data_IF_167948992795
#
_entry.id   IF_167948992795
#
_cell.length_a   1.000
_cell.length_b   1.000
_cell.length_c   1.000
_cell.angle_alpha   90.00
_cell.angle_beta   90.00
_cell.angle_gamma   90.00
#
_symmetry.space_group_name_H-M   'P 1'
#
loop_
_entity.id
_entity.type
_entity.pdbx_description
1 polymer ?
#
# COMPACT_ATOMS: atom_id res chain seq x y z
N UNK A 1 -50.88 16.46 36.53
CA UNK A 1 -49.16 17.12 35.94
C UNK A 1 -47.88 15.99 35.44
N UNK A 2 -47.64 15.18 36.23
CA UNK A 2 -46.75 13.80 35.43
C UNK A 2 -47.58 13.10 34.44
N UNK A 3 -48.35 12.75 34.07
CA UNK A 3 -49.70 12.23 33.34
C UNK A 3 -48.75 12.63 32.04
N UNK A 4 -49.25 13.98 31.67
CA UNK A 4 -49.56 15.26 30.81
C UNK A 4 -48.07 14.94 30.05
N UNK A 5 -47.08 14.80 31.21
CA UNK A 5 -45.36 15.03 30.60
C UNK A 5 -45.00 13.73 29.76
N UNK A 6 -45.44 12.71 30.35
CA UNK A 6 -45.13 11.65 29.71
C UNK A 6 -45.60 11.36 28.78
N UNK A 7 -47.21 11.87 28.15
CA UNK A 7 -47.56 11.52 27.67
C UNK A 7 -47.38 12.63 25.89
N UNK A 8 -46.39 13.30 26.55
CA UNK A 8 -45.96 14.34 25.93
C UNK A 8 -44.53 13.80 25.13
N UNK A 9 -43.95 13.45 25.98
CA UNK A 9 -42.62 12.49 25.52
C UNK A 9 -42.68 11.67 25.07
N UNK A 10 -43.97 10.62 24.95
CA UNK A 10 -44.37 10.05 24.35
C UNK A 10 -44.77 9.96 22.91
N UNK A 11 -45.13 10.86 22.91
CA UNK A 11 -45.22 11.58 21.23
C UNK A 11 -44.19 12.12 21.02
N UNK A 12 -43.17 12.53 21.11
CA UNK A 12 -42.27 12.97 20.72
C UNK A 12 -42.14 11.75 20.13
N UNK A 13 -41.42 11.16 21.02
CA UNK A 13 -40.50 9.86 20.51
C UNK A 13 -41.54 8.99 19.49
N UNK A 14 -42.97 8.50 19.27
CA UNK A 14 -43.19 8.31 18.51
C UNK A 14 -43.13 8.68 16.97
N UNK A 15 -42.99 10.42 17.10
CA UNK A 15 -42.55 11.00 15.89
C UNK A 15 -41.08 11.11 15.55
N UNK A 16 -40.38 10.96 16.47
CA UNK A 16 -39.04 10.98 15.73
C UNK A 16 -38.99 9.48 15.25
N UNK A 17 -39.30 8.51 16.13
CA UNK A 17 -39.69 7.17 15.17
C UNK A 17 -40.02 7.20 13.93
N UNK A 18 -40.83 7.67 13.55
CA UNK A 18 -41.82 7.66 12.30
C UNK A 18 -40.35 8.74 11.22
N UNK A 19 -40.08 9.35 12.13
CA UNK A 19 -39.27 10.48 10.98
C UNK A 19 -38.12 9.31 10.36
N UNK A 20 -37.33 8.79 11.47
CA UNK A 20 -36.55 8.06 11.41
C UNK A 20 -36.68 6.36 10.60
N UNK A 21 -37.91 6.11 10.59
CA UNK A 21 -38.37 5.32 9.94
C UNK A 21 -38.43 5.75 8.22
N UNK A 22 -38.94 6.95 7.90
CA UNK A 22 -39.08 7.67 6.76
C UNK A 22 -37.56 8.12 6.01
N UNK A 23 -36.91 8.15 7.15
CA UNK A 23 -35.51 8.80 6.68
C UNK A 23 -34.73 7.35 5.87
N UNK A 24 -34.65 6.33 7.00
CA UNK A 24 -34.22 4.67 6.47
C UNK A 24 -34.85 4.66 4.95
N UNK A 25 -36.04 4.38 4.83
CA UNK A 25 -36.77 4.34 3.70
C UNK A 25 -36.52 5.19 2.68
N UNK A 26 -35.82 6.62 2.83
CA UNK A 26 -35.31 7.10 1.27
C UNK A 26 -34.08 6.59 1.54
N UNK A 27 -33.46 6.54 2.55
CA UNK A 27 -31.62 5.93 2.29
C UNK A 27 -31.58 4.83 1.37
N UNK A 28 -32.48 3.69 1.90
CA UNK A 28 -32.43 2.31 1.68
C UNK A 28 -32.99 2.37 -0.23
N UNK A 29 -33.57 3.28 -0.49
CA UNK A 29 -34.22 3.27 -1.75
C UNK A 29 -33.13 4.00 -2.62
N UNK A 30 -32.18 5.20 -2.01
CA UNK A 30 -31.45 5.81 -2.53
C UNK A 30 -30.16 4.98 -3.27
N UNK A 31 -29.70 3.80 -1.87
CA UNK A 31 -28.66 3.02 -2.02
C UNK A 31 -28.93 1.64 -3.32
N UNK A 32 -30.24 1.56 -3.46
CA UNK A 32 -30.83 0.23 -4.47
C UNK A 32 -30.60 1.08 -5.53
N UNK A 33 -31.08 2.28 -5.58
CA UNK A 33 -30.94 3.10 -6.95
C UNK A 33 -29.35 3.19 -7.57
N UNK A 34 -28.51 3.71 -6.72
CA UNK A 34 -27.12 3.76 -6.83
C UNK A 34 -26.73 2.26 -7.00
N UNK A 35 -27.16 1.10 -6.53
CA UNK A 35 -26.71 0.08 -6.88
C UNK A 35 -26.78 -0.69 -8.25
N UNK A 36 -28.76 -0.52 -8.81
CA UNK A 36 -28.80 -0.58 -9.98
C UNK A 36 -27.84 0.53 -11.50
N UNK A 37 -27.87 1.60 -10.80
CA UNK A 37 -27.47 2.50 -12.01
C UNK A 37 -25.99 2.03 -12.24
N UNK A 38 -25.12 2.06 -11.37
CA UNK A 38 -23.62 1.08 -11.53
C UNK A 38 -23.14 -0.47 -12.35
N UNK A 39 -24.39 -1.11 -12.50
CA UNK A 39 -24.25 -2.23 -12.38
C UNK A 39 -23.34 -2.74 -11.10
N UNK A 40 -23.22 -2.64 -10.41
CA UNK A 40 -22.44 -2.89 -8.88
C UNK A 40 -23.62 -4.35 -8.30
N UNK A 41 -23.40 -5.42 -8.90
CA UNK A 41 -23.85 -6.52 -8.66
C UNK A 41 -22.58 -7.36 -7.18
N UNK A 42 -22.92 -6.76 -6.16
CA UNK A 42 -22.20 -7.38 -4.95
C UNK A 42 -21.67 -8.78 -5.14
N UNK A 43 -22.62 -9.76 -5.93
CA UNK A 43 -22.54 -11.32 -6.19
C UNK A 43 -21.50 -11.35 -7.18
N UNK A 44 -21.32 -10.46 -7.98
CA UNK A 44 -20.62 -10.29 -9.01
C UNK A 44 -19.28 -9.95 -9.40
N UNK A 45 -18.78 -9.83 -7.91
CA UNK A 45 -17.20 -9.65 -7.38
C UNK A 45 -16.94 -10.97 -8.00
N UNK A 46 -15.81 -11.05 -8.71
CA UNK A 46 -14.80 -12.24 -8.92
C UNK A 46 -13.77 -11.68 -8.28
N UNK A 47 -14.15 -12.35 -6.60
CA UNK A 47 -13.02 -12.66 -5.93
C UNK A 47 -11.64 -13.29 -6.09
N UNK A 48 -11.93 -14.25 -7.05
CA UNK A 48 -11.21 -15.13 -7.51
C UNK A 48 -10.30 -14.51 -8.49
N UNK A 49 -10.57 -13.66 -9.66
CA UNK A 49 -9.94 -12.53 -10.48
C UNK A 49 -9.14 -11.86 -9.60
N UNK A 50 -9.66 -11.09 -8.75
CA UNK A 50 -8.94 -10.09 -7.88
C UNK A 50 -7.66 -10.74 -7.47
N UNK A 51 -8.11 -12.04 -6.69
CA UNK A 51 -7.03 -12.38 -5.77
C UNK A 51 -5.67 -12.76 -6.44
N UNK A 52 -6.12 -13.23 -7.89
CA UNK A 52 -5.16 -13.61 -8.96
C UNK A 52 -4.31 -12.60 -9.69
N UNK A 53 -5.30 -11.55 -9.43
CA UNK A 53 -4.35 -10.28 -9.82
C UNK A 53 -3.65 -9.72 -8.95
N UNK A 54 -3.99 -9.85 -7.86
CA UNK A 54 -3.40 -9.46 -6.68
C UNK A 54 -2.01 -10.32 -6.37
N UNK A 55 -1.86 -11.39 -6.56
CA UNK A 55 -0.69 -12.46 -6.44
C UNK A 55 -0.08 -12.05 -7.65
N UNK A 56 -0.21 -11.90 -8.97
CA UNK A 56 0.31 -11.43 -9.83
C UNK A 56 0.98 -9.76 -9.75
N UNK A 57 0.55 -8.86 -8.96
CA UNK A 57 0.70 -7.85 -8.75
C UNK A 57 1.80 -7.95 -7.56
N UNK A 58 1.59 -8.29 -6.39
CA UNK A 58 3.09 -9.23 -5.58
C UNK A 58 4.20 -9.52 -6.27
N UNK A 59 4.16 -10.38 -7.63
CA UNK A 59 5.16 -11.22 -7.75
C UNK A 59 5.95 -10.28 -8.19
N UNK A 60 5.12 -9.05 -9.29
CA UNK A 60 5.98 -7.97 -10.07
C UNK A 60 6.43 -7.33 -8.98
N UNK A 61 5.98 -6.54 -8.28
CA UNK A 61 6.38 -5.39 -7.17
C UNK A 61 7.60 -6.42 -6.40
N UNK A 62 7.54 -7.70 -6.17
CA UNK A 62 9.14 -8.33 -5.37
C UNK A 62 9.88 -8.13 -6.62
N UNK A 63 9.79 -8.43 -7.44
CA UNK A 63 10.48 -8.26 -8.86
C UNK A 63 11.21 -7.16 -8.82
N UNK A 64 11.05 -5.85 -8.55
CA UNK A 64 10.94 -4.43 -8.83
C UNK A 64 11.92 -4.05 -7.95
N UNK A 65 11.00 -4.36 -6.24
CA UNK A 65 11.91 -4.22 -5.41
C UNK A 65 13.20 -4.98 -4.78
N UNK A 66 13.18 -6.06 -5.42
CA UNK A 66 14.58 -6.75 -5.41
C UNK A 66 15.49 -5.89 -6.98
N UNK A 67 15.49 -5.64 -7.75
CA UNK A 67 16.22 -4.66 -8.92
C UNK A 67 16.31 -2.98 -7.95
N UNK A 68 15.32 -2.54 -7.16
CA UNK A 68 15.88 -1.50 -6.49
C UNK A 68 16.04 -1.12 -5.18
N UNK A 69 16.57 -2.13 -4.61
CA UNK A 69 17.17 -2.49 -3.02
C UNK A 69 18.40 -2.72 -2.95
N UNK A 70 19.24 -2.29 -2.63
CA UNK A 70 20.34 -2.85 -2.42
C UNK A 70 20.38 -4.54 -1.68
N UNK A 71 20.90 -5.45 -2.57
CA UNK A 71 21.07 -6.90 -1.89
C UNK A 71 21.68 -7.00 -0.48
N UNK A 72 22.97 -6.38 -0.11
CA UNK A 72 23.44 -6.91 0.87
C UNK A 72 22.19 -6.28 2.12
N UNK A 73 21.69 -5.35 2.51
CA UNK A 73 21.14 -4.79 3.44
C UNK A 73 19.65 -4.76 3.06
N UNK A 74 18.93 -4.93 1.63
CA UNK A 74 17.83 -5.35 1.57
C UNK A 74 16.13 -4.30 1.84
N UNK A 75 17.13 -3.37 2.94
CA UNK A 75 16.44 -1.91 3.04
C UNK A 75 16.32 -0.21 2.04
N UNK A 76 17.42 -0.51 2.02
CA UNK A 76 18.12 0.52 1.44
C UNK A 76 18.03 0.48 -0.20
N UNK A 77 17.54 1.98 -0.96
CA UNK A 77 17.57 2.16 -2.14
C UNK A 77 19.07 2.04 -2.99
N UNK A 78 19.28 1.45 -3.99
CA UNK A 78 20.72 1.57 -4.62
C UNK A 78 21.03 2.79 -5.27
N UNK A 79 21.72 3.33 -4.73
CA UNK A 79 22.34 4.75 -5.17
C UNK A 79 23.62 4.71 -5.14
N UNK A 80 24.33 3.93 -5.73
CA UNK A 80 25.80 4.21 -6.10
C UNK A 80 26.27 2.41 -6.80
N UNK A 81 26.89 2.61 -7.71
CA UNK A 81 27.57 1.94 -8.86
C UNK A 81 28.79 1.67 -8.61
N UNK A 82 29.72 0.51 -8.80
CA UNK A 82 30.98 0.37 -8.85
C UNK A 82 31.58 -0.37 -10.03
N UNK A 83 32.13 1.53 -10.50
CA UNK A 83 32.56 1.51 -12.15
C UNK A 83 33.23 0.26 -12.43
N UNK A 84 33.95 -0.48 -12.14
CA UNK A 84 35.16 -1.16 -12.53
C UNK A 84 33.83 -2.52 -12.89
N UNK A 85 33.02 -2.94 -11.58
CA UNK A 85 31.77 -4.21 -12.26
C UNK A 85 30.70 -3.63 -12.58
N UNK A 86 30.46 -2.59 -12.48
CA UNK A 86 28.84 -2.13 -12.65
C UNK A 86 27.92 -2.71 -11.84
N UNK A 87 28.21 -3.62 -10.83
CA UNK A 87 27.29 -3.67 -9.39
C UNK A 87 27.22 -2.29 -8.60
N UNK A 88 25.45 -2.13 -8.13
CA UNK A 88 25.00 -1.11 -7.53
C UNK A 88 24.39 -1.73 -6.27
N UNK A 89 24.70 -0.69 -5.23
CA UNK A 89 23.95 -0.97 -3.97
C UNK A 89 23.77 0.42 -3.11
N UNK A 90 23.36 0.41 -2.23
CA UNK A 90 23.26 1.85 -0.90
C UNK A 90 24.94 2.27 -0.85
N UNK A 91 24.51 3.40 -0.97
CA UNK A 91 26.25 3.78 -0.30
C UNK A 91 26.51 3.26 1.46
N UNK A 92 25.73 3.69 1.96
CA UNK A 92 26.00 2.52 3.51
C UNK A 92 27.10 1.26 2.96
N UNK A 93 26.19 1.00 2.67
CA UNK A 93 26.67 -1.08 2.20
C UNK A 93 28.27 -0.86 1.69
N UNK A 94 27.78 -0.20 0.75
CA UNK A 94 29.83 0.17 -0.58
C UNK A 94 30.86 0.85 1.09
N UNK A 95 30.62 1.78 1.70
CA UNK A 95 31.09 2.45 2.38
C UNK A 95 31.36 1.54 3.67
N UNK A 96 30.64 0.17 3.98
CA UNK A 96 31.45 -0.29 4.81
C UNK A 96 31.89 -1.30 4.36
N UNK A 97 31.77 -1.70 2.97
CA UNK A 97 32.61 -2.99 2.40
C UNK A 97 34.03 -2.18 1.98
N UNK A 98 34.24 -0.86 1.90
CA UNK A 98 35.27 -0.30 1.37
C UNK A 98 36.28 -0.34 2.64
N UNK A 99 35.88 -0.21 4.03
CA UNK A 99 36.45 0.03 5.66
C UNK A 99 36.78 -0.99 5.48
N UNK A 100 35.86 -2.21 5.64
CA UNK A 100 36.36 -3.56 5.69
C UNK A 100 37.58 -4.08 5.15
N UNK A 101 38.80 -4.55 5.86
CA UNK A 101 39.62 -5.33 5.65
C UNK A 101 39.91 -5.36 3.96
N UNK A 102 38.90 -6.06 3.62
CA UNK A 102 38.82 -7.01 2.44
C UNK A 102 38.35 -6.19 1.29
N UNK A 103 37.56 -4.85 0.85
CA UNK A 103 37.85 -3.99 0.11
C UNK A 103 37.10 -4.86 -1.36
N UNK A 104 36.02 -5.33 -1.05
CA UNK A 104 35.73 -6.01 -2.68
C UNK A 104 34.04 -6.36 -2.67
N UNK A 105 33.89 -5.93 -4.04
CA UNK A 105 32.31 -6.13 -4.72
C UNK A 105 31.76 -6.89 -3.90
N UNK A 106 30.09 -7.11 -3.12
CA UNK A 106 29.54 -8.47 -2.17
C UNK A 106 29.09 -9.07 -3.33
N UNK A 107 29.07 -9.24 -4.54
CA UNK A 107 28.77 -9.77 -5.47
C UNK A 107 29.75 -10.46 -6.55
N UNK A 108 30.77 -9.73 -7.32
CA UNK A 108 31.06 -10.40 -7.65
C UNK A 108 33.02 -10.65 -7.13
N UNK A 109 33.04 -10.24 -6.23
CA UNK A 109 34.34 -9.80 -5.43
C UNK A 109 35.62 -9.16 -5.77
N UNK A 110 35.22 -8.10 -6.91
CA UNK A 110 36.27 -7.09 -8.00
C UNK A 110 37.06 -6.56 -6.74
N UNK A 111 38.06 -6.09 -6.67
CA UNK A 111 39.15 -5.09 -5.60
C UNK A 111 38.00 -3.58 -5.86
N UNK A 112 37.56 -2.89 -4.95
CA UNK A 112 36.85 -1.79 -5.04
C UNK A 112 37.78 -0.61 -4.17
N UNK A 113 37.77 0.53 -4.54
CA UNK A 113 38.33 1.99 -3.82
C UNK A 113 37.13 2.71 -3.83
N UNK A 114 37.39 3.57 -3.02
CA UNK A 114 36.26 4.84 -2.47
C UNK A 114 36.39 5.85 -4.37
N UNK A 115 37.20 5.62 -5.38
CA UNK A 115 37.31 6.49 -6.17
C UNK A 115 36.39 5.64 -7.15
N UNK A 116 36.53 4.15 -7.33
CA UNK A 116 35.51 3.31 -8.33
C UNK A 116 34.17 3.08 -7.98
N UNK A 117 33.22 3.95 -6.69
CA UNK A 117 31.77 4.32 -6.23
C UNK A 117 31.20 5.80 -6.73
N UNK A 118 30.51 5.61 -7.41
CA UNK A 118 30.04 7.00 -8.29
C UNK A 118 28.44 6.75 -8.05
N UNK A 119 27.82 7.60 -8.01
CA UNK A 119 26.55 8.41 -7.43
C UNK A 119 25.36 8.03 -8.55
N UNK A 120 24.12 7.22 -8.08
CA UNK A 120 23.35 7.00 -9.44
C UNK A 120 21.92 7.99 -9.32
N UNK A 121 21.13 7.95 -10.21
CA UNK A 121 19.75 8.88 -9.97
C UNK A 121 19.46 8.09 -10.50
N UNK A 122 17.73 8.13 -10.10
CA UNK A 122 16.84 7.28 -10.51
C UNK A 122 15.49 8.50 -10.97
N UNK A 123 15.58 8.69 -12.16
CA UNK A 123 15.02 9.96 -12.88
C UNK A 123 13.82 9.27 -13.49
#
# INVERSE_FOLDING_TARGET
MMKDDLQNKLNEIKNSKKKLTIDYDVLRTKYDDLCKSKQFDPNSIDVENISKENEVLKLENQKFREMVHCKVCKTEIKNVVITKCFHTFCKKCIDAAIESRKRRCPICRELISQNDVKKIFWD
#
